data_IF_147916059073
#
_entry.id   IF_147916059073
#
_cell.length_a   1.000
_cell.length_b   1.000
_cell.length_c   1.000
_cell.angle_alpha   90.00
_cell.angle_beta   90.00
_cell.angle_gamma   90.00
#
_symmetry.space_group_name_H-M   'P 1'
#
loop_
_entity.id
_entity.type
_entity.pdbx_description
1 polymer ?
#
# COMPACT_ATOMS: atom_id res chain seq x y z
N UNK A 1 -13.06 2.90 -4.07
CA UNK A 1 -13.99 3.16 -3.02
C UNK A 1 -12.63 3.79 -1.63
N UNK A 2 -11.62 2.96 -1.35
CA UNK A 2 -11.06 2.73 -0.25
C UNK A 2 -10.14 4.39 -0.50
N UNK A 3 -9.48 4.78 -1.91
CA UNK A 3 -9.18 6.10 -2.69
C UNK A 3 -9.87 7.38 -1.65
N UNK A 4 -11.63 7.34 -1.32
CA UNK A 4 -12.16 8.03 -0.89
C UNK A 4 -11.43 8.79 0.71
N UNK A 5 -11.03 7.36 1.14
CA UNK A 5 -11.08 7.99 2.97
C UNK A 5 -9.55 8.91 2.63
N UNK A 6 -8.55 7.75 1.73
CA UNK A 6 -7.15 8.74 1.86
C UNK A 6 -7.37 10.07 1.33
N UNK A 7 -8.13 10.33 0.02
CA UNK A 7 -7.97 12.11 0.15
C UNK A 7 -9.15 12.63 0.71
N UNK A 8 -9.63 11.86 1.38
CA UNK A 8 -10.26 13.00 2.78
C UNK A 8 -9.36 13.61 3.71
N UNK A 9 -8.67 13.19 3.53
CA UNK A 9 -7.51 13.82 5.55
C UNK A 9 -6.49 14.78 4.98
N UNK A 10 -6.40 14.73 3.33
CA UNK A 10 -5.34 15.75 2.43
C UNK A 10 -5.48 17.27 2.78
N UNK A 11 -6.80 17.94 3.38
CA UNK A 11 -7.10 19.24 3.25
C UNK A 11 -7.29 19.65 1.59
N UNK A 12 -8.12 18.97 0.79
CA UNK A 12 -7.76 20.06 -0.57
C UNK A 12 -9.27 21.07 0.13
N UNK A 13 -8.21 22.23 -0.29
CA UNK A 13 -9.09 23.43 0.22
C UNK A 13 -9.47 23.63 -1.63
N UNK A 14 -10.66 23.46 -1.99
CA UNK A 14 -11.37 23.51 -3.34
C UNK A 14 -10.83 22.82 -4.71
N UNK A 15 -12.24 22.33 -4.72
CA UNK A 15 -12.83 21.57 -6.45
C UNK A 15 -11.08 21.31 -7.02
N UNK A 16 -10.69 20.21 -6.77
CA UNK A 16 -9.95 19.31 -7.86
C UNK A 16 -10.95 18.42 -8.31
N UNK A 17 -10.85 19.07 -9.86
CA UNK A 17 -11.92 18.76 -11.09
C UNK A 17 -10.59 17.66 -11.08
N UNK A 18 -11.27 16.22 -11.55
CA UNK A 18 -10.73 15.45 -13.03
C UNK A 18 -11.43 15.68 -13.99
N UNK A 19 -11.00 16.11 -14.57
CA UNK A 19 -11.43 15.90 -15.89
C UNK A 19 -10.98 14.87 -17.09
N UNK A 20 -11.92 13.89 -16.86
CA UNK A 20 -11.72 12.74 -17.78
C UNK A 20 -11.97 12.86 -19.17
N UNK A 21 -11.48 12.97 -20.16
CA UNK A 21 -12.12 13.11 -21.58
C UNK A 21 -12.51 11.44 -22.07
N UNK A 22 -13.16 10.79 -21.50
CA UNK A 22 -14.67 10.32 -22.46
C UNK A 22 -15.68 9.91 -21.60
N UNK A 23 -16.97 10.73 -22.05
CA UNK A 23 -18.34 10.40 -21.90
C UNK A 23 -18.93 9.57 -20.85
N UNK A 24 -19.90 10.67 -20.19
CA UNK A 24 -20.90 10.14 -19.42
C UNK A 24 -21.16 10.11 -17.90
N UNK A 25 -21.20 11.20 -17.14
CA UNK A 25 -21.62 11.49 -15.46
C UNK A 25 -20.78 11.90 -14.41
N UNK A 26 -20.66 12.55 -14.55
CA UNK A 26 -19.91 13.82 -13.63
C UNK A 26 -21.13 14.03 -12.50
N UNK A 27 -20.72 13.90 -11.10
CA UNK A 27 -21.18 13.69 -9.96
C UNK A 27 -20.32 14.66 -8.83
N UNK A 28 -20.67 16.21 -7.89
CA UNK A 28 -19.24 16.53 -7.46
C UNK A 28 -19.39 16.29 -6.42
N UNK A 29 -18.25 15.79 -6.03
CA UNK A 29 -17.76 16.03 -4.33
C UNK A 29 -17.63 16.51 -3.42
N UNK A 30 -18.11 16.62 -2.39
CA UNK A 30 -18.12 17.72 -1.10
C UNK A 30 -17.36 16.72 0.14
N UNK A 31 -16.13 17.43 0.39
CA UNK A 31 -15.22 16.65 1.40
C UNK A 31 -15.20 17.55 2.52
N UNK A 32 -15.61 16.82 3.75
CA UNK A 32 -14.85 17.76 5.05
C UNK A 32 -13.53 17.49 5.80
N UNK A 33 -13.78 18.74 6.76
CA UNK A 33 -12.00 18.38 7.08
C UNK A 33 -12.08 17.85 8.35
N UNK A 34 -11.38 16.54 8.78
CA UNK A 34 -11.08 16.70 10.56
C UNK A 34 -9.69 16.68 10.54
N UNK A 35 -9.58 16.65 11.68
CA UNK A 35 -8.23 17.31 13.08
C UNK A 35 -7.58 15.64 13.63
N UNK A 36 -6.75 15.02 12.86
CA UNK A 36 -5.83 14.11 13.67
C UNK A 36 -6.54 13.26 14.81
N UNK A 37 -7.40 13.07 15.44
CA UNK A 37 -7.78 12.07 16.46
C UNK A 37 -7.01 10.61 15.87
N UNK A 38 -6.01 10.15 17.26
CA UNK A 38 -5.04 8.81 16.52
C UNK A 38 -6.66 7.86 16.95
N UNK A 39 -6.36 7.01 15.37
CA UNK A 39 -7.64 6.31 14.98
C UNK A 39 -7.47 5.27 16.30
N UNK A 40 -9.12 4.91 16.75
CA UNK A 40 -9.07 3.36 18.05
C UNK A 40 -8.51 2.54 17.02
N UNK A 41 -7.31 1.18 17.19
CA UNK A 41 -6.84 0.06 16.79
C UNK A 41 -8.36 -1.22 17.65
N UNK A 42 -8.50 -1.87 16.84
CA UNK A 42 -8.89 -3.31 17.54
C UNK A 42 -8.69 -4.33 17.27
N UNK A 43 -8.51 -5.30 17.71
CA UNK A 43 -7.52 -6.64 17.63
C UNK A 43 -8.80 -8.14 17.51
N UNK A 44 -8.60 -8.18 16.11
CA UNK A 44 -9.18 -9.36 15.61
C UNK A 44 -8.91 -10.66 15.68
N UNK A 45 -9.66 -11.58 16.32
CA UNK A 45 -8.27 -12.45 16.69
C UNK A 45 -9.40 -13.34 15.88
N UNK A 46 -9.45 -14.17 14.75
CA UNK A 46 -9.65 -15.08 14.40
C UNK A 46 -9.15 -16.36 14.29
N UNK A 47 -9.98 -17.76 14.56
CA UNK A 47 -9.68 -18.87 14.70
C UNK A 47 -10.03 -19.81 13.46
N UNK A 48 -9.70 -20.89 13.11
CA UNK A 48 -10.62 -21.69 11.82
C UNK A 48 -9.57 -22.59 11.24
N UNK A 49 -10.32 -23.60 10.71
CA UNK A 49 -9.62 -24.06 10.09
C UNK A 49 -8.47 -23.89 8.50
N UNK A 50 -7.50 -24.01 8.54
CA UNK A 50 -6.54 -23.51 7.71
C UNK A 50 -7.26 -24.03 5.93
N UNK A 51 -6.73 -23.35 4.95
CA UNK A 51 -7.14 -24.09 3.78
C UNK A 51 -6.48 -22.67 2.68
N UNK A 52 -6.22 -23.18 1.59
CA UNK A 52 -5.59 -22.38 0.82
C UNK A 52 -6.11 -20.93 0.21
N UNK A 53 -5.91 -19.76 0.07
CA UNK A 53 -6.29 -18.86 -0.25
C UNK A 53 -6.78 -18.51 0.94
N UNK A 54 -6.92 -18.83 2.61
CA UNK A 54 -8.42 -18.48 3.51
C UNK A 54 -7.74 -17.07 3.78
N UNK A 55 -6.50 -16.17 3.88
CA UNK A 55 -5.96 -15.10 4.31
C UNK A 55 -6.17 -14.50 3.19
N UNK A 56 -6.75 -14.47 1.90
CA UNK A 56 -6.88 -13.51 0.87
C UNK A 56 -8.45 -13.84 1.18
N UNK A 57 -9.23 -14.75 1.39
CA UNK A 57 -10.63 -14.65 1.76
C UNK A 57 -11.20 -13.78 2.83
N UNK A 58 -10.11 -13.38 4.25
CA UNK A 58 -10.40 -12.60 5.18
C UNK A 58 -9.68 -11.70 4.95
N UNK A 59 -8.84 -10.81 4.02
CA UNK A 59 -8.56 -9.60 4.04
C UNK A 59 -9.48 -8.90 3.18
N UNK A 60 -10.17 -10.02 2.03
CA UNK A 60 -11.15 -9.20 1.12
C UNK A 60 -12.69 -8.89 1.93
N UNK A 61 -12.62 -9.67 2.83
CA UNK A 61 -13.77 -9.34 3.51
C UNK A 61 -13.75 -7.92 4.27
N UNK A 62 -11.97 -7.74 5.15
CA UNK A 62 -11.56 -6.54 5.46
C UNK A 62 -12.18 -5.27 4.97
N UNK A 63 -11.46 -5.69 3.73
CA UNK A 63 -11.16 -4.68 2.58
C UNK A 63 -12.35 -4.21 2.35
N UNK A 64 -13.54 -5.04 2.20
CA UNK A 64 -15.40 -4.83 1.47
C UNK A 64 -15.48 -3.89 2.90
N UNK A 65 -15.62 -4.32 3.84
CA UNK A 65 -15.83 -3.20 5.28
C UNK A 65 -15.28 -2.36 5.68
N UNK A 66 -14.00 -2.26 4.85
CA UNK A 66 -13.15 -0.93 5.13
C UNK A 66 -12.61 -0.76 6.29
N UNK A 67 -12.22 -2.02 6.97
CA UNK A 67 -11.28 -1.94 8.09
C UNK A 67 -9.73 -2.26 7.81
N UNK A 68 -8.77 -1.25 7.78
CA UNK A 68 -7.68 -1.12 7.46
C UNK A 68 -6.91 -1.85 8.32
N UNK A 69 -5.69 -2.87 7.82
CA UNK A 69 -4.54 -3.83 8.80
C UNK A 69 -3.43 -2.86 9.14
N UNK A 70 -3.29 -2.89 10.21
CA UNK A 70 -2.15 -1.79 10.94
C UNK A 70 -0.93 -3.26 11.18
N UNK A 71 -1.28 -3.99 11.13
CA UNK A 71 -0.46 -5.29 11.40
C UNK A 71 -1.02 -6.50 11.87
N UNK A 72 -0.39 -7.44 11.44
CA UNK A 72 -0.47 -8.96 11.12
C UNK A 72 -0.09 -10.08 12.06
N UNK A 73 -0.32 -11.16 12.80
CA UNK A 73 0.77 -12.37 13.17
C UNK A 73 -0.49 -13.24 12.85
N UNK A 74 0.17 -13.81 12.22
CA UNK A 74 -0.73 -15.30 11.23
C UNK A 74 0.23 -16.86 11.14
N UNK A 75 0.08 -17.58 11.95
CA UNK A 75 0.43 -18.88 12.67
C UNK A 75 -0.63 -19.82 12.30
N UNK A 76 -0.71 -20.90 11.34
CA UNK A 76 -0.70 -22.37 11.27
C UNK A 76 -0.38 -23.17 12.58
N UNK A 77 -1.21 -23.62 13.20
CA UNK A 77 -0.91 -24.90 14.22
C UNK A 77 -0.39 -26.50 13.80
N UNK A 78 0.41 -27.66 13.88
CA UNK A 78 0.32 -28.63 14.01
C UNK A 78 -0.99 -29.18 13.74
N UNK A 79 -1.92 -28.76 14.09
CA UNK A 79 -3.02 -29.45 14.51
C UNK A 79 -4.26 -28.82 12.82
N UNK A 80 -3.61 -28.16 12.29
CA UNK A 80 -4.24 -27.78 11.16
C UNK A 80 -5.10 -26.55 11.58
N UNK A 81 -5.08 -26.22 12.45
CA UNK A 81 -5.82 -24.58 12.73
C UNK A 81 -4.99 -23.66 12.93
N UNK A 82 -5.65 -22.38 12.32
CA UNK A 82 -4.96 -20.94 11.98
C UNK A 82 -5.27 -20.13 13.62
N UNK A 83 -4.70 -19.52 14.06
CA UNK A 83 -4.76 -18.27 15.44
C UNK A 83 -4.18 -16.91 14.78
N UNK A 84 -5.21 -16.32 13.86
CA UNK A 84 -4.55 -15.11 13.04
C UNK A 84 -5.09 -13.95 14.12
N UNK A 85 -4.13 -12.84 14.12
CA UNK A 85 -4.49 -11.60 15.00
C UNK A 85 -4.39 -10.36 13.74
N UNK A 86 -5.23 -9.92 13.64
CA UNK A 86 -5.23 -8.65 12.70
C UNK A 86 -5.78 -7.10 14.13
N UNK A 87 -4.74 -6.55 13.68
CA UNK A 87 -4.54 -5.44 13.95
C UNK A 87 -5.08 -4.52 13.22
N UNK A 88 -6.56 -3.76 13.37
CA UNK A 88 -7.11 -3.08 12.16
C UNK A 88 -7.46 -1.48 12.99
N UNK A 89 -8.08 -0.82 12.35
CA UNK A 89 -8.50 0.56 12.07
C UNK A 89 -9.80 0.22 11.37
N UNK A 90 -10.86 1.00 11.90
CA UNK A 90 -12.28 1.13 11.32
C UNK A 90 -12.05 2.85 10.49
N UNK A 91 -12.20 2.67 8.88
CA UNK A 91 -12.33 3.86 8.18
C UNK A 91 -13.39 4.69 8.59
N UNK A 92 -14.78 3.72 9.03
CA UNK A 92 -15.89 4.45 9.53
C UNK A 92 -16.18 4.81 10.42
N UNK A 93 -15.30 4.72 11.28
CA UNK A 93 -15.25 5.31 13.06
C UNK A 93 -15.98 3.87 13.66
N UNK A 94 -16.71 3.40 13.42
CA UNK A 94 -18.28 2.11 13.68
C UNK A 94 -17.77 1.03 14.58
N UNK A 95 -16.46 0.75 14.51
CA UNK A 95 -16.14 -0.71 15.44
C UNK A 95 -16.08 -0.83 16.63
N UNK A 96 -16.29 0.13 17.12
CA UNK A 96 -16.39 0.48 18.61
C UNK A 96 -17.84 -0.45 19.27
N UNK A 97 -18.73 0.26 17.95
CA UNK A 97 -20.19 -0.22 18.23
C UNK A 97 -19.99 -1.90 17.97
N UNK A 98 -21.09 -2.61 18.98
CA UNK A 98 -21.65 -3.81 18.71
C UNK A 98 -22.27 -3.99 17.41
N UNK A 99 -22.92 -3.07 17.00
CA UNK A 99 -23.98 -3.56 15.70
C UNK A 99 -22.04 -3.70 14.39
N UNK A 100 -21.55 -2.80 14.65
CA UNK A 100 -20.82 -3.06 13.77
C UNK A 100 -19.48 -4.60 13.84
N UNK A 101 -19.34 -4.64 14.95
CA UNK A 101 -18.79 -5.84 15.50
C UNK A 101 -19.38 -7.37 14.88
N UNK A 102 -20.79 -7.16 14.64
CA UNK A 102 -21.59 -8.29 14.96
C UNK A 102 -21.74 -8.28 13.06
N UNK A 103 -21.79 -7.25 12.62
CA UNK A 103 -21.83 -7.11 11.47
C UNK A 103 -20.77 -8.05 10.17
N UNK A 104 -19.37 -7.49 11.48
CA UNK A 104 -17.95 -8.10 10.80
C UNK A 104 -18.10 -9.31 10.70
N UNK A 105 -18.61 -9.57 11.91
CA UNK A 105 -18.81 -11.38 12.28
C UNK A 105 -19.24 -12.35 11.36
N UNK A 106 -20.96 -11.42 11.01
CA UNK A 106 -21.66 -12.47 10.22
C UNK A 106 -20.65 -12.25 8.79
N UNK A 107 -20.04 -11.30 8.26
CA UNK A 107 -20.07 -11.29 6.74
C UNK A 107 -18.40 -12.10 6.90
N UNK A 108 -17.35 -12.43 7.63
CA UNK A 108 -16.41 -13.57 8.19
C UNK A 108 -17.07 -15.13 7.97
N UNK A 109 -18.42 -14.96 8.59
CA UNK A 109 -18.90 -16.21 8.88
C UNK A 109 -19.08 -16.66 7.32
N UNK A 110 -19.89 -15.58 6.67
CA UNK A 110 -20.83 -16.51 5.62
C UNK A 110 -19.59 -16.49 4.55
N UNK A 111 -18.24 -16.32 4.68
CA UNK A 111 -17.10 -16.36 3.38
C UNK A 111 -16.57 -17.28 3.91
N UNK A 112 -16.14 -17.42 5.13
CA UNK A 112 -15.32 -18.70 6.08
C UNK A 112 -16.20 -20.04 6.13
N UNK A 113 -17.88 -19.86 6.33
CA UNK A 113 -18.36 -20.66 6.38
C UNK A 113 -18.37 -22.24 7.32
N UNK A 114 -18.29 -23.30 7.64
CA UNK A 114 -18.08 -24.17 8.85
C UNK A 114 -16.36 -24.23 9.13
N UNK A 115 -15.58 -23.19 8.33
CA UNK A 115 -14.04 -23.28 8.95
C UNK A 115 -13.93 -22.67 10.15
N UNK A 116 -14.74 -21.64 10.25
CA UNK A 116 -14.61 -20.64 11.13
C UNK A 116 -15.00 -21.27 12.30
N UNK A 117 -14.04 -21.08 13.69
CA UNK A 117 -14.23 -21.72 14.84
C UNK A 117 -14.25 -20.49 15.83
N UNK A 118 -13.91 -19.31 15.45
CA UNK A 118 -14.29 -18.47 16.75
C UNK A 118 -13.98 -17.03 15.89
N UNK A 119 -14.29 -15.68 15.92
CA UNK A 119 -13.95 -14.67 15.58
C UNK A 119 -14.25 -13.53 16.76
N UNK A 120 -13.12 -13.08 17.53
CA UNK A 120 -13.36 -11.77 18.41
C UNK A 120 -13.01 -10.28 18.12
N UNK A 121 -13.38 -9.71 18.43
CA UNK A 121 -13.46 -7.99 18.33
C UNK A 121 -13.15 -7.55 19.56
N UNK A 122 -11.25 -6.83 19.44
CA UNK A 122 -11.27 -6.08 21.43
C UNK A 122 -10.83 -4.68 20.74
N UNK A 123 -10.84 -3.80 21.43
CA UNK A 123 -10.33 -2.85 21.22
C UNK A 123 -9.13 -2.58 22.22
N UNK A 124 -8.25 -1.91 21.21
CA UNK A 124 -6.38 -2.15 21.96
C UNK A 124 -6.22 -0.79 21.96
N UNK A 125 -5.83 -0.38 23.21
CA UNK A 125 -5.19 0.65 22.77
C UNK A 125 -3.78 1.19 22.17
N UNK A 126 -3.88 2.14 21.99
CA UNK A 126 -2.63 2.80 21.00
C UNK A 126 -1.19 2.75 21.39
N UNK A 127 -1.15 2.68 22.86
CA UNK A 127 0.02 1.94 23.35
C UNK A 127 0.61 0.60 23.04
N UNK A 128 -0.48 -0.23 22.64
CA UNK A 128 0.27 -1.54 22.15
C UNK A 128 0.57 -1.95 20.97
N UNK A 129 0.26 -1.15 19.55
CA UNK A 129 0.62 -0.37 18.53
C UNK A 129 2.56 -0.20 18.28
N UNK A 130 2.28 0.97 19.47
CA UNK A 130 3.70 1.58 19.57
C UNK A 130 5.09 0.81 20.24
N UNK A 131 4.60 0.07 21.13
CA UNK A 131 5.53 -0.77 22.00
C UNK A 131 6.16 -2.17 20.96
N UNK A 132 4.84 -2.48 19.94
CA UNK A 132 5.02 -3.93 19.37
C UNK A 132 6.18 -3.33 17.88
N UNK A 133 7.33 -3.00 18.39
CA UNK A 133 8.62 -3.01 17.14
C UNK A 133 8.94 -4.71 16.65
N UNK A 134 8.60 -4.76 15.66
CA UNK A 134 9.02 -5.89 14.51
C UNK A 134 10.31 -6.39 14.94
N UNK A 135 10.42 -7.54 14.78
CA UNK A 135 11.75 -7.98 15.09
C UNK A 135 12.79 -7.36 14.73
N UNK A 136 13.92 -6.66 15.16
CA UNK A 136 15.15 -5.65 14.61
C UNK A 136 15.85 -6.24 13.27
N UNK A 137 15.42 -7.72 13.19
CA UNK A 137 16.40 -8.31 12.42
C UNK A 137 15.55 -8.26 10.63
N UNK A 138 16.13 -7.08 9.70
CA UNK A 138 16.13 -7.45 8.49
C UNK A 138 17.06 -8.03 8.10
N UNK A 139 16.36 -8.96 7.19
CA UNK A 139 17.75 -9.88 6.69
C UNK A 139 18.42 -8.54 5.48
N UNK A 140 19.51 -8.75 5.61
CA UNK A 140 20.92 -8.03 5.18
C UNK A 140 20.34 -7.54 3.05
N UNK A 141 20.11 -8.34 2.53
CA UNK A 141 19.05 -8.19 1.50
C UNK A 141 18.24 -6.91 1.55
N UNK A 142 17.21 -7.24 2.26
CA UNK A 142 16.28 -5.61 2.31
C UNK A 142 16.62 -4.84 2.63
N UNK A 143 17.99 -4.39 3.38
CA UNK A 143 18.44 -3.32 4.10
C UNK A 143 19.66 -2.61 2.79
N UNK A 144 19.90 -3.62 2.18
CA UNK A 144 20.62 -3.28 0.76
C UNK A 144 19.64 -2.74 -0.09
N UNK A 145 18.79 -3.33 -0.35
CA UNK A 145 17.22 -2.71 -1.27
C UNK A 145 17.10 -1.82 -1.13
N UNK A 146 17.00 -1.79 0.08
CA UNK A 146 16.20 -0.19 0.60
C UNK A 146 17.00 1.06 1.22
N UNK A 147 18.41 0.73 1.21
CA UNK A 147 19.37 1.75 1.00
C UNK A 147 19.48 2.81 -0.41
N UNK A 148 19.03 2.33 -1.00
CA UNK A 148 19.43 3.14 -2.84
C UNK A 148 18.76 4.12 -2.60
N UNK A 149 19.21 5.48 -2.47
CA UNK A 149 18.97 6.75 -2.47
C UNK A 149 20.00 6.98 -3.89
N UNK A 150 19.13 7.14 -4.89
CA UNK A 150 19.62 7.45 -6.26
C UNK A 150 19.98 6.48 -6.88
N UNK A 151 19.62 5.77 -7.51
CA UNK A 151 20.77 4.11 -8.04
C UNK A 151 20.93 5.35 -9.55
N UNK A 152 23.04 5.23 -9.04
CA UNK A 152 23.65 5.63 -10.45
C UNK A 152 24.18 4.39 -11.18
N UNK A 153 23.28 3.33 -10.48
CA UNK A 153 23.14 1.55 -11.29
C UNK A 153 22.47 0.62 -10.24
N UNK A 154 21.19 0.63 -11.18
CA UNK A 154 20.25 -0.59 -10.27
C UNK A 154 21.03 -1.88 -10.86
N UNK A 155 20.64 -2.38 -9.63
CA UNK A 155 21.15 -4.18 -9.70
C UNK A 155 20.86 -4.95 -10.65
N UNK A 156 21.54 -5.33 -11.88
CA UNK A 156 21.24 -6.41 -12.94
C UNK A 156 20.09 -7.31 -12.45
N UNK A 157 18.54 -7.07 -12.65
CA UNK A 157 17.40 -7.97 -12.37
C UNK A 157 16.90 -7.22 -11.55
N UNK A 158 16.48 -5.76 -11.01
CA UNK A 158 15.83 -5.28 -10.10
C UNK A 158 14.62 -5.07 -10.87
N UNK A 159 13.40 -5.11 -10.29
CA UNK A 159 11.92 -5.16 -11.13
C UNK A 159 11.71 -3.77 -10.60
N UNK A 160 11.38 -2.84 -11.94
CA UNK A 160 11.22 -1.57 -12.16
C UNK A 160 10.29 -1.76 -13.11
N UNK A 161 9.61 0.16 -12.66
CA UNK A 161 8.33 0.48 -14.16
C UNK A 161 9.04 1.08 -15.37
N UNK A 162 8.72 0.55 -16.37
CA UNK A 162 9.34 0.84 -17.35
C UNK A 162 8.32 2.52 -18.08
N UNK A 163 9.53 3.24 -18.92
CA UNK A 163 9.15 4.60 -19.10
C UNK A 163 8.65 5.78 -18.29
N UNK A 164 9.10 5.80 -17.06
CA UNK A 164 8.89 6.79 -15.99
C UNK A 164 9.76 7.76 -16.53
N UNK A 165 9.22 8.94 -17.17
CA UNK A 165 9.46 10.64 -16.70
C UNK A 165 8.78 11.74 -16.71
N UNK A 166 9.43 12.71 -15.84
CA UNK A 166 9.17 13.34 -14.86
C UNK A 166 9.25 15.07 -15.50
N UNK A 167 8.75 15.64 -16.38
CA UNK A 167 8.79 17.21 -16.45
C UNK A 167 8.53 17.83 -15.74
N UNK A 168 9.17 19.51 -15.32
CA UNK A 168 8.59 20.56 -14.67
C UNK A 168 8.48 21.90 -15.84
N UNK A 169 7.30 22.34 -15.81
CA UNK A 169 7.45 23.60 -16.67
C UNK A 169 6.74 24.90 -15.93
N UNK A 170 6.85 26.14 -16.07
CA UNK A 170 6.64 27.46 -15.18
C UNK A 170 5.93 28.09 -16.67
N UNK A 171 5.71 27.83 -17.81
CA UNK A 171 5.39 28.92 -19.28
C UNK A 171 4.19 28.76 -18.93
N UNK A 172 3.50 27.51 -18.84
CA UNK A 172 2.43 27.49 -19.34
C UNK A 172 1.18 27.96 -18.19
N UNK A 173 2.04 28.50 -17.20
CA UNK A 173 0.55 29.23 -15.95
C UNK A 173 1.19 30.34 -14.92
N UNK A 174 0.97 31.59 -15.15
CA UNK A 174 1.58 32.62 -14.78
C UNK A 174 1.31 32.16 -12.41
N UNK A 175 0.49 31.00 -12.52
CA UNK A 175 0.33 31.32 -11.05
C UNK A 175 0.99 29.62 -10.74
N UNK A 176 0.87 29.27 -11.39
CA UNK A 176 1.10 27.66 -11.45
C UNK A 176 1.79 27.10 -11.70
N UNK A 177 3.46 25.72 -10.95
CA UNK A 177 4.14 24.91 -11.94
C UNK A 177 3.25 23.19 -12.82
N UNK A 178 3.50 23.47 -13.77
CA UNK A 178 2.78 22.09 -14.13
C UNK A 178 4.14 21.10 -14.17
N UNK A 179 3.94 20.29 -13.67
CA UNK A 179 4.11 18.69 -13.61
C UNK A 179 3.55 17.34 -14.39
N UNK A 180 4.65 16.93 -15.30
CA UNK A 180 4.10 16.14 -16.48
C UNK A 180 4.60 14.82 -15.95
N UNK A 181 4.12 13.76 -15.70
CA UNK A 181 4.52 12.55 -15.48
C UNK A 181 3.84 11.57 -16.89
N UNK A 182 4.81 10.78 -17.01
CA UNK A 182 4.77 9.92 -18.16
C UNK A 182 5.28 8.51 -17.57
N UNK A 183 3.98 7.21 -17.14
CA UNK A 183 4.88 6.09 -16.88
C UNK A 183 3.61 4.88 -17.13
N UNK A 184 4.26 3.57 -16.96
CA UNK A 184 3.45 2.84 -16.88
C UNK A 184 2.27 2.68 -16.04
N UNK A 185 1.28 2.28 -16.33
CA UNK A 185 -0.07 2.36 -15.40
C UNK A 185 0.23 1.50 -14.25
N UNK A 186 -0.11 1.43 -13.14
CA UNK A 186 -0.35 0.71 -12.02
C UNK A 186 -1.27 0.77 -11.29
N UNK A 187 -1.43 -0.21 -9.78
CA UNK A 187 -2.33 -0.34 -8.91
C UNK A 187 -1.55 1.21 -8.02
N UNK A 188 -2.43 1.79 -7.51
CA UNK A 188 -2.10 2.70 -6.40
C UNK A 188 -0.85 4.17 -7.05
N UNK A 189 -1.34 4.24 -8.41
CA UNK A 189 -0.50 5.34 -9.06
C UNK A 189 -0.57 6.55 -8.30
N UNK A 190 -1.60 7.22 -8.57
CA UNK A 190 -2.57 8.22 -8.30
C UNK A 190 -2.42 8.19 -6.56
N UNK A 191 -1.99 7.34 -5.96
CA UNK A 191 -1.88 7.86 -4.34
C UNK A 191 -0.23 7.89 -4.14
N UNK A 192 0.59 6.98 -5.15
CA UNK A 192 2.10 7.18 -5.38
C UNK A 192 2.66 8.89 -5.58
N UNK A 193 1.80 9.24 -6.30
CA UNK A 193 2.12 11.00 -7.12
C UNK A 193 1.98 11.30 -5.54
N UNK A 194 0.72 11.33 -4.76
CA UNK A 194 0.31 12.52 -4.20
C UNK A 194 0.61 11.95 -2.99
N UNK A 195 0.99 10.98 -2.75
CA UNK A 195 2.02 10.84 -1.22
C UNK A 195 3.30 11.88 -1.41
N UNK A 196 3.82 11.64 -2.39
CA UNK A 196 5.05 12.25 -2.63
C UNK A 196 4.98 13.95 -2.70
N UNK A 197 4.15 14.54 -3.61
CA UNK A 197 3.54 16.15 -3.15
C UNK A 197 3.65 16.48 -1.95
N UNK A 198 2.58 15.26 -1.64
CA UNK A 198 2.05 15.80 -0.06
C UNK A 198 3.14 15.69 1.04
N UNK A 199 4.50 15.25 1.15
CA UNK A 199 5.43 15.12 1.71
C UNK A 199 6.22 16.35 1.84
N UNK A 200 6.44 16.96 0.23
CA UNK A 200 7.14 17.97 0.15
C UNK A 200 6.05 19.50 0.63
N UNK A 201 4.80 19.05 0.88
CA UNK A 201 4.09 20.35 1.50
C UNK A 201 3.64 21.10 -0.10
N UNK A 202 3.20 19.86 -1.36
CA UNK A 202 2.70 20.62 -2.83
C UNK A 202 2.02 20.60 -2.57
N UNK A 203 0.45 21.71 -2.86
CA UNK A 203 -0.43 21.58 -3.73
C UNK A 203 -0.97 21.28 -4.46
N UNK A 204 -1.94 20.27 -4.99
CA UNK A 204 -2.22 20.01 -6.40
C UNK A 204 -3.86 21.28 -6.75
N UNK A 205 -3.75 22.06 -7.50
CA UNK A 205 -4.82 23.24 -7.89
C UNK A 205 -5.66 21.88 -9.41
N UNK A 206 -4.70 21.67 -9.82
CA UNK A 206 -5.79 20.88 -11.04
C UNK A 206 -4.84 19.90 -11.69
N UNK A 207 -5.90 18.88 -11.98
CA UNK A 207 -4.79 17.81 -12.58
C UNK A 207 -5.55 16.74 -13.71
N UNK A 208 -4.85 16.26 -14.81
CA UNK A 208 -5.72 15.71 -16.09
C UNK A 208 -4.97 14.38 -15.91
N UNK A 209 -5.28 13.50 -16.33
CA UNK A 209 -4.90 11.45 -16.15
C UNK A 209 -5.87 11.39 -17.54
N UNK A 210 -4.74 10.81 -18.37
CA UNK A 210 -4.71 10.10 -19.69
C UNK A 210 -4.55 9.07 -19.89
N UNK A 211 -5.19 7.87 -20.26
CA UNK A 211 -4.53 6.80 -20.59
C UNK A 211 -4.19 6.78 -22.11
N UNK A 212 -2.80 6.42 -22.03
CA UNK A 212 -2.60 6.44 -23.01
C UNK A 212 -2.35 4.71 -24.25
N UNK A 213 -2.03 4.19 -25.87
CA UNK A 213 -1.71 3.10 -25.57
C UNK A 213 -0.90 2.11 -24.75
N UNK A 214 -0.86 0.68 -24.72
CA UNK A 214 -0.18 0.05 -24.11
C UNK A 214 0.12 -0.25 -22.44
N UNK A 215 -1.02 0.79 -21.86
CA UNK A 215 -0.83 0.50 -20.34
C UNK A 215 0.42 1.85 -19.99
N UNK A 216 0.22 2.80 -20.94
CA UNK A 216 1.25 4.13 -19.97
C UNK A 216 0.11 4.86 -19.70
N UNK A 217 0.27 6.26 -19.28
CA UNK A 217 -0.35 7.02 -18.47
C UNK A 217 0.25 8.24 -19.01
N UNK A 218 -0.14 9.64 -18.82
CA UNK A 218 -0.07 10.45 -19.04
C UNK A 218 -0.58 11.47 -17.97
N UNK A 219 -0.32 12.00 -16.90
CA UNK A 219 -0.53 12.82 -15.97
C UNK A 219 0.03 13.83 -16.02
N UNK A 220 -0.57 15.28 -15.75
CA UNK A 220 -0.37 16.63 -15.87
C UNK A 220 -1.02 17.24 -14.42
N UNK A 221 -0.06 17.72 -13.78
CA UNK A 221 -0.48 18.19 -12.26
C UNK A 221 -0.06 19.50 -12.40
N UNK A 222 -1.13 20.79 -11.87
CA UNK A 222 -0.65 21.92 -11.92
C UNK A 222 -0.40 22.47 -10.23
N UNK A 223 0.36 22.49 -9.98
CA UNK A 223 0.46 22.29 -8.63
C UNK A 223 1.28 23.89 -7.80
N UNK A 224 0.89 23.99 -6.66
CA UNK A 224 1.48 25.26 -5.72
C UNK A 224 2.41 24.47 -4.43
N UNK A 225 3.39 25.54 -4.31
CA UNK A 225 3.87 25.88 -2.81
C UNK A 225 2.97 25.80 -2.10
N UNK A 226 3.15 26.00 -0.45
CA UNK A 226 1.95 25.97 0.55
C UNK A 226 1.50 27.50 0.65
N UNK A 227 2.74 27.98 0.53
CA UNK A 227 2.69 29.49 0.09
C UNK A 227 1.56 30.45 -0.77
N UNK A 228 1.25 29.33 -1.85
CA UNK A 228 0.13 29.35 -2.74
C UNK A 228 1.46 30.06 -4.25
N UNK A 229 2.36 30.00 -4.08
CA UNK A 229 3.30 30.29 -5.16
C UNK A 229 3.93 29.21 -6.02
N UNK A 230 3.79 29.40 -7.29
CA UNK A 230 5.09 28.08 -7.82
C UNK A 230 6.31 28.25 -7.71
N UNK A 231 6.67 26.52 -7.77
CA UNK A 231 8.24 26.49 -7.68
C UNK A 231 8.88 27.01 -8.41
N UNK A 232 9.91 28.00 -8.35
CA UNK A 232 10.67 28.87 -9.14
C UNK A 232 11.93 27.99 -9.18
N UNK A 233 12.36 27.69 -7.82
CA UNK A 233 13.98 27.50 -7.34
C UNK A 233 14.29 26.21 -8.20
N UNK A 234 15.08 25.87 -9.13
CA UNK A 234 15.70 25.02 -9.85
C UNK A 234 16.02 23.90 -9.08
N UNK A 235 16.31 23.85 -7.65
CA UNK A 235 16.84 22.98 -6.98
C UNK A 235 15.48 22.34 -6.11
N UNK A 236 14.77 22.74 -5.94
CA UNK A 236 13.82 22.36 -5.62
C UNK A 236 12.92 21.96 -6.15
N UNK A 237 12.46 22.27 -7.79
CA UNK A 237 12.17 21.13 -9.15
C UNK A 237 12.72 20.14 -9.00
N UNK A 238 14.25 20.09 -9.52
CA UNK A 238 15.12 18.99 -9.16
C UNK A 238 14.75 17.45 -8.01
N UNK A 239 14.84 18.44 -7.13
CA UNK A 239 14.38 17.71 -6.14
C UNK A 239 12.94 16.82 -6.49
N UNK A 240 12.11 17.81 -6.10
CA UNK A 240 10.95 17.23 -6.64
C UNK A 240 10.59 16.49 -7.86
N UNK A 241 11.17 16.46 -8.85
CA UNK A 241 10.95 15.77 -9.92
C UNK A 241 11.72 14.41 -9.77
N UNK A 242 13.02 14.32 -8.97
CA UNK A 242 13.42 13.42 -8.70
C UNK A 242 12.98 11.73 -8.08
N UNK A 243 12.47 12.77 -6.66
CA UNK A 243 11.71 12.24 -6.19
C UNK A 243 10.39 11.23 -6.81
N UNK A 244 9.13 12.18 -7.87
CA UNK A 244 8.58 11.66 -8.18
C UNK A 244 9.09 10.93 -9.02
N UNK A 245 10.16 11.15 -9.48
CA UNK A 245 10.74 9.53 -10.50
C UNK A 245 11.01 8.58 -9.74
N UNK A 246 11.64 8.55 -8.72
CA UNK A 246 12.24 7.30 -7.71
C UNK A 246 10.65 6.43 -7.14
N UNK A 247 10.13 7.00 -6.73
CA UNK A 247 8.99 6.37 -5.75
C UNK A 247 7.82 6.13 -7.49
N UNK A 248 7.83 6.46 -8.17
CA UNK A 248 7.31 5.53 -9.80
C UNK A 248 8.25 4.57 -10.48
N UNK A 249 9.41 4.87 -9.81
CA UNK A 249 10.09 3.64 -10.65
C UNK A 249 9.72 1.95 -9.92
N UNK A 250 9.86 2.17 -8.55
CA UNK A 250 9.69 1.13 -8.15
C UNK A 250 8.73 1.24 -6.28
N UNK A 251 7.16 1.43 -7.06
CA UNK A 251 6.41 1.87 -5.98
C UNK A 251 6.01 1.07 -4.72
N UNK A 252 6.85 -0.18 -5.14
CA UNK A 252 6.77 -1.65 -3.58
C UNK A 252 8.48 -2.15 -4.19
N UNK A 253 8.83 -2.43 -3.48
CA UNK A 253 10.20 -2.93 -3.41
C UNK A 253 9.86 -4.56 -3.23
N UNK A 254 9.78 -6.02 -3.89
CA UNK A 254 9.72 -6.93 -3.56
C UNK A 254 11.02 -7.85 -3.42
N UNK A 255 11.29 -8.92 -2.90
CA UNK A 255 11.94 -9.75 -2.80
C UNK A 255 11.80 -11.35 -2.19
N UNK A 256 12.58 -11.99 -2.52
CA UNK A 256 11.99 -13.41 -1.94
C UNK A 256 13.89 -13.97 -1.45
N UNK A 257 13.77 -14.55 -0.05
CA UNK A 257 15.02 -14.86 0.38
C UNK A 257 14.84 -15.95 1.03
N UNK A 258 16.04 -17.03 1.53
CA UNK A 258 16.07 -18.19 2.25
C UNK A 258 16.49 -17.50 3.78
N UNK A 259 15.22 -18.53 4.67
CA UNK A 259 15.48 -18.62 5.74
C UNK A 259 15.71 -19.98 6.32
N UNK A 260 17.06 -20.47 5.97
CA UNK A 260 17.21 -21.70 6.25
C UNK A 260 16.56 -22.52 5.14
N UNK A 261 16.16 -23.33 6.02
CA UNK A 261 15.29 -24.03 5.21
C UNK A 261 14.26 -23.50 3.79
N UNK A 262 13.51 -22.83 4.65
CA UNK A 262 12.23 -22.13 4.20
C UNK A 262 12.80 -21.21 3.51
N UNK A 263 11.66 -20.40 2.57
CA UNK A 263 11.49 -19.58 1.45
C UNK A 263 10.61 -18.42 2.36
N UNK A 264 11.30 -17.12 2.39
CA UNK A 264 10.48 -15.83 2.83
C UNK A 264 10.21 -14.91 1.71
N UNK A 265 9.05 -14.72 1.57
CA UNK A 265 8.79 -13.17 0.59
C UNK A 265 8.92 -12.44 1.60
N UNK A 266 9.21 -11.15 0.83
CA UNK A 266 9.57 -9.47 1.79
C UNK A 266 8.86 -8.60 0.50
N UNK A 267 8.23 -7.34 1.40
CA UNK A 267 7.38 -6.80 0.02
C UNK A 267 8.01 -5.22 1.10
N UNK A 268 8.41 -4.59 0.72
CA UNK A 268 8.25 -2.95 1.69
C UNK A 268 7.39 -2.12 0.61
N UNK A 269 6.93 -1.42 1.33
CA UNK A 269 6.29 -0.57 1.09
C UNK A 269 6.98 1.10 1.65
N UNK A 270 6.98 2.41 1.36
CA UNK A 270 7.38 3.51 1.80
C UNK A 270 6.73 4.24 2.15
N UNK A 271 6.35 4.30 3.58
CA UNK A 271 5.53 5.10 4.66
C UNK A 271 5.29 6.69 4.24
N UNK A 272 4.45 6.74 4.59
CA UNK A 272 4.34 8.84 4.40
C UNK A 272 4.76 9.71 5.67
N UNK A 273 5.28 10.75 5.36
CA UNK A 273 5.51 11.27 7.05
C UNK A 273 4.63 11.46 8.02
N UNK A 274 3.47 11.07 7.34
CA UNK A 274 2.73 11.15 8.72
C UNK A 274 2.07 9.96 9.25
N UNK A 275 2.93 8.60 8.96
CA UNK A 275 3.46 7.70 9.21
C UNK A 275 1.89 6.42 8.99
N UNK A 276 1.30 6.64 7.47
CA UNK A 276 0.72 5.58 6.75
C UNK A 276 1.43 5.32 5.46
N UNK A 277 1.14 4.03 5.46
CA UNK A 277 1.45 3.35 4.10
C UNK A 277 0.59 3.41 3.22
N UNK A 278 0.73 2.74 2.49
CA UNK A 278 0.55 2.33 1.18
C UNK A 278 -1.28 1.33 0.98
N UNK A 279 -2.48 1.85 0.93
CA UNK A 279 -3.70 1.09 0.92
C UNK A 279 -3.43 -0.50 0.38
N UNK A 280 -4.18 -1.31 1.30
CA UNK A 280 -4.36 -2.48 0.68
C UNK A 280 -2.93 -3.55 0.20
N UNK A 281 -1.87 -3.21 0.89
CA UNK A 281 -0.60 -3.81 0.34
C UNK A 281 -0.90 -5.42 0.65
N UNK A 282 -1.44 -5.45 1.89
CA UNK A 282 -1.83 -7.15 2.45
C UNK A 282 -2.17 -7.78 1.91
N UNK A 283 -3.76 -7.38 1.80
CA UNK A 283 -4.27 -7.90 0.79
C UNK A 283 -3.98 -8.59 -0.63
N UNK A 284 -3.14 -7.42 -1.20
CA UNK A 284 -2.76 -7.36 -2.68
C UNK A 284 -1.72 -8.44 -2.57
N UNK A 285 -0.61 -8.77 -1.43
CA UNK A 285 0.17 -10.01 -1.47
C UNK A 285 -0.57 -11.47 -1.31
N UNK A 286 -2.06 -10.86 -0.07
CA UNK A 286 -2.38 -12.26 -0.22
C UNK A 286 -3.26 -12.93 -1.48
N UNK A 287 -3.79 -11.68 -2.47
CA UNK A 287 -4.28 -12.02 -3.44
C UNK A 287 -3.24 -12.47 -4.37
N UNK A 288 -1.89 -11.80 -4.75
CA UNK A 288 -0.71 -12.47 -5.48
C UNK A 288 -0.66 -13.72 -5.02
N UNK A 289 -0.14 -14.00 -4.01
CA UNK A 289 0.24 -15.34 -3.49
C UNK A 289 -1.16 -16.67 -3.81
N UNK A 290 -2.38 -16.65 -3.86
CA UNK A 290 -3.74 -16.98 -4.38
C UNK A 290 -3.40 -17.42 -5.33
N UNK A 291 -2.89 -16.52 -5.99
CA UNK A 291 -3.29 -16.67 -8.00
C UNK A 291 -2.32 -17.42 -8.34
N UNK A 292 -0.71 -17.32 -7.37
CA UNK A 292 0.01 -18.35 -7.72
C UNK A 292 0.31 -19.59 -7.43
N UNK A 293 -0.72 -19.72 -6.55
CA UNK A 293 -0.92 -21.05 -6.38
C UNK A 293 -0.26 -21.07 -4.89
N UNK A 294 0.29 -20.27 -4.40
CA UNK A 294 1.64 -20.41 -2.98
C UNK A 294 0.82 -20.35 -1.51
N UNK A 295 1.21 -20.97 -1.05
CA UNK A 295 0.23 -21.42 0.48
C UNK A 295 1.46 -19.93 1.29
N UNK A 296 0.52 -19.85 2.59
CA UNK A 296 1.37 -19.01 3.72
C UNK A 296 1.12 -19.45 4.80
N UNK A 297 2.51 -19.67 5.21
CA UNK A 297 2.66 -20.11 6.60
C UNK A 297 2.71 -19.32 7.85
N UNK A 298 2.90 -18.44 7.61
CA UNK A 298 2.76 -16.98 8.56
C UNK A 298 3.23 -16.31 7.82
N UNK A 299 2.68 -14.92 8.45
CA UNK A 299 2.84 -13.27 8.15
C UNK A 299 2.92 -12.37 9.25
N UNK A 300 4.19 -11.53 9.12
CA UNK A 300 3.85 -10.13 9.88
C UNK A 300 3.77 -8.91 9.33
N UNK A 301 3.37 -7.65 9.45
CA UNK A 301 3.70 -6.50 9.02
C UNK A 301 4.64 -5.70 10.11
N UNK A 302 5.55 -5.21 10.02
CA UNK A 302 7.01 -4.21 10.52
C UNK A 302 6.94 -3.22 9.95
N UNK A 303 6.94 -1.70 10.88
CA UNK A 303 7.85 -0.88 10.69
C UNK A 303 9.33 -0.63 10.72
N UNK A 304 9.97 -0.39 9.91
CA UNK A 304 11.13 -0.50 10.22
C UNK A 304 11.97 1.24 9.95
N UNK A 305 13.07 2.00 10.24
CA UNK A 305 13.73 3.07 10.23
C UNK A 305 15.04 2.48 8.99
N UNK A 306 14.94 2.99 8.21
CA UNK A 306 15.97 2.69 6.81
C UNK A 306 16.53 3.86 6.76
N UNK A 307 18.02 4.35 6.96
CA UNK A 307 18.31 5.85 6.74
C UNK A 307 17.48 6.95 7.31
N UNK A 308 16.79 7.85 6.56
CA UNK A 308 15.74 8.54 7.01
C UNK A 308 14.61 8.49 7.03
N UNK A 309 14.18 7.33 6.57
CA UNK A 309 13.01 6.92 5.56
C UNK A 309 12.28 5.99 6.71
N UNK A 310 10.76 5.92 7.17
CA UNK A 310 10.24 4.68 7.29
C UNK A 310 9.89 3.64 6.53
N UNK A 311 9.55 2.58 6.30
CA UNK A 311 9.25 1.68 5.67
C UNK A 311 8.68 0.39 6.43
N UNK A 312 7.16 0.36 5.98
CA UNK A 312 6.10 -0.87 6.21
C UNK A 312 6.73 -2.43 5.38
N UNK A 313 7.32 -3.29 6.35
CA UNK A 313 7.53 -4.54 5.41
C UNK A 313 6.68 -5.77 6.21
N UNK A 314 6.39 -6.28 4.92
CA UNK A 314 5.34 -7.36 5.05
C UNK A 314 6.18 -8.27 4.59
N UNK A 315 6.63 -9.24 5.75
CA UNK A 315 7.06 -10.85 5.98
C UNK A 315 6.30 -11.55 5.67
N UNK A 316 6.49 -12.44 4.72
CA UNK A 316 5.68 -13.61 4.25
C UNK A 316 6.65 -15.33 4.38
N UNK A 317 6.33 -16.21 5.15
CA UNK A 317 7.01 -17.50 5.60
C UNK A 317 6.43 -18.65 4.40
N UNK A 318 6.55 -18.36 3.26
CA UNK A 318 5.35 -19.32 2.12
C UNK A 318 6.01 -20.87 2.31
N UNK A 319 4.25 -21.69 2.21
CA UNK A 319 4.65 -23.22 2.51
C UNK A 319 4.95 -23.86 1.19
N UNK A 320 6.15 -24.19 0.92
CA UNK A 320 6.52 -24.67 -0.41
C UNK A 320 6.13 -26.36 -0.14
N UNK A 321 5.42 -26.69 0.53
CA UNK A 321 4.97 -28.04 0.68
C UNK A 321 5.79 -29.06 -0.16
N UNK A 322 5.41 -30.79 -0.30
CA UNK A 322 5.99 -31.35 -1.33
C UNK A 322 5.77 -31.33 -2.07
N UNK A 323 5.80 -29.77 -3.13
CA UNK A 323 5.98 -30.07 -4.33
C UNK A 323 6.90 -29.53 -5.46
N UNK A 324 6.76 -29.27 -6.73
CA UNK A 324 7.88 -28.74 -7.30
C UNK A 324 8.07 -27.40 -6.54
N UNK A 325 9.32 -26.90 -5.88
CA UNK A 325 9.63 -25.52 -5.83
C UNK A 325 9.65 -24.66 -6.79
N UNK A 326 8.55 -23.70 -7.04
CA UNK A 326 8.64 -22.71 -7.84
C UNK A 326 10.13 -21.73 -7.41
N UNK A 327 10.38 -21.24 -8.85
CA UNK A 327 11.72 -20.99 -9.00
C UNK A 327 11.39 -19.48 -7.96
N UNK A 328 12.76 -18.78 -7.45
CA UNK A 328 12.11 -17.58 -6.78
C UNK A 328 12.11 -16.45 -7.27
N UNK A 329 12.75 -16.35 -8.55
CA UNK A 329 12.83 -15.35 -9.63
C UNK A 329 11.43 -15.11 -10.21
N UNK A 330 10.34 -16.42 -10.49
CA UNK A 330 9.69 -16.46 -10.63
C UNK A 330 8.32 -15.81 -9.33
N UNK A 331 8.16 -16.79 -8.24
CA UNK A 331 7.81 -15.80 -7.36
C UNK A 331 7.39 -14.46 -7.27
N UNK A 332 9.01 -13.75 -7.30
CA UNK A 332 9.14 -12.18 -7.22
C UNK A 332 8.59 -11.87 -8.31
N UNK A 333 8.90 -11.75 -9.48
CA UNK A 333 8.40 -11.08 -10.37
C UNK A 333 6.91 -11.40 -10.62
N UNK A 334 5.92 -12.70 -10.24
CA UNK A 334 5.18 -13.38 -10.21
C UNK A 334 3.90 -11.89 -8.86
N UNK A 335 4.64 -12.24 -8.31
CA UNK A 335 4.26 -11.20 -6.98
C UNK A 335 4.23 -9.22 -7.26
N UNK A 336 5.26 -9.37 -7.67
CA UNK A 336 5.36 -7.76 -8.23
C UNK A 336 4.60 -7.32 -9.12
N UNK A 337 3.89 -8.51 -10.41
CA UNK A 337 3.02 -7.94 -11.63
C UNK A 337 1.59 -7.39 -10.84
N UNK A 338 1.17 -8.57 -10.21
CA UNK A 338 0.18 -8.65 -9.58
C UNK A 338 -0.42 -7.57 -8.24
N UNK A 339 0.64 -7.12 -7.92
CA UNK A 339 0.73 -5.89 -6.74
C UNK A 339 0.23 -4.76 -7.38
N UNK A 340 0.87 -4.39 -8.56
CA UNK A 340 1.12 -3.50 -9.75
C UNK A 340 -0.01 -3.86 -10.81
N UNK A 341 -0.96 -4.53 -10.39
CA UNK A 341 -2.05 -4.69 -11.42
C UNK A 341 -2.33 -5.27 -12.95
N UNK A 342 -0.60 -5.66 -13.17
CA UNK A 342 -0.33 -6.55 -14.25
C UNK A 342 -0.34 -7.73 -14.42
N UNK A 343 -1.09 -8.12 -16.15
CA UNK A 343 -1.15 -9.89 -16.11
C UNK A 343 0.39 -10.52 -16.60
#
# INVERSE_FOLDING_TARGET
MVLHSVLGDWGLTNKVGFIEEETDGCMPFLFFSFSPKPSDVFLLKLSCYDRKGLLYDVTAVLCELELTIEKVKISTTPDGKVMDLFFVTDTRELLHTRKRKEDTYEHLKTILGNAMISCDVEMVGTEITACSQASSFLPSAIIDMLHLDMPVELPSGSLTCSNVSVTIDNSLSPGHTLVQIVCQDHKGLLYDIMRTLKDYNIQVSYGRFSRRQRGNCEIDLFIMQADGKKIVDPSKQNGLSSRLWMELLQPLRVTVVSRGPDTELLVANPVELSGKGRPLVFHDITLALKMLDICIFSAEIGRHMIGDREWEVYRVLLDEGDGLSVPRNKIEEGVWKLLMGWE
#
